data_IF_619910179214
#
_entry.id   IF_619910179214
#
_cell.length_a   1.000
_cell.length_b   1.000
_cell.length_c   1.000
_cell.angle_alpha   90.00
_cell.angle_beta   90.00
_cell.angle_gamma   90.00
#
_symmetry.space_group_name_H-M   'P 1'
#
loop_
_entity.id
_entity.type
_entity.pdbx_description
1 polymer ?
#
# COMPACT_ATOMS: atom_id res chain seq x y z
N UNK A 1 -16.81 -6.33 20.99
CA UNK A 1 -16.34 -4.87 20.48
C UNK A 1 -15.05 -4.79 21.76
N UNK A 2 -14.22 -4.65 20.77
CA UNK A 2 -12.62 -4.56 21.69
C UNK A 2 -12.14 -3.15 22.78
N UNK A 3 -12.02 -3.51 23.78
CA UNK A 3 -11.72 -2.45 24.40
C UNK A 3 -10.81 -1.39 23.54
N UNK A 4 -9.87 -1.54 22.97
CA UNK A 4 -9.58 -0.67 21.47
C UNK A 4 -10.24 0.33 20.70
N UNK A 5 -11.19 -0.48 20.51
CA UNK A 5 -12.36 0.57 19.30
C UNK A 5 -13.20 1.70 20.31
N UNK A 6 -13.47 1.09 21.65
CA UNK A 6 -13.72 2.62 22.75
C UNK A 6 -13.02 3.52 22.69
N UNK A 7 -11.57 2.83 23.01
CA UNK A 7 -10.58 3.44 23.31
C UNK A 7 -10.10 4.84 21.96
N UNK A 8 -10.50 4.42 20.71
CA UNK A 8 -9.71 4.95 19.72
C UNK A 8 -11.29 6.34 19.11
N UNK A 9 -12.58 6.19 20.42
CA UNK A 9 -14.09 6.87 19.87
C UNK A 9 -12.77 8.14 21.02
N UNK A 10 -12.97 7.90 21.67
CA UNK A 10 -12.46 8.72 23.36
C UNK A 10 -10.95 9.43 23.09
N UNK A 11 -10.19 9.01 22.84
CA UNK A 11 -8.57 9.49 23.17
C UNK A 11 -8.29 10.60 21.83
N UNK A 12 -7.69 11.64 21.65
CA UNK A 12 -7.46 12.31 20.68
C UNK A 12 -5.98 11.32 20.01
N UNK A 13 -6.26 11.68 18.30
CA UNK A 13 -5.14 11.09 17.74
C UNK A 13 -3.84 10.97 18.27
N UNK A 14 -3.54 12.26 18.93
CA UNK A 14 -1.64 12.54 19.35
C UNK A 14 -1.70 11.56 20.06
N UNK A 15 -2.42 10.95 21.17
CA UNK A 15 -2.41 10.07 22.63
C UNK A 15 -2.79 9.01 21.84
N UNK A 16 -3.36 8.64 21.04
CA UNK A 16 -3.45 7.19 20.66
C UNK A 16 -2.24 7.01 19.94
N UNK A 17 -1.88 7.24 19.38
CA UNK A 17 0.07 7.40 18.72
C UNK A 17 0.71 7.04 19.34
N UNK A 18 0.90 8.05 20.14
CA UNK A 18 2.15 7.56 21.76
C UNK A 18 1.76 6.67 22.18
N UNK A 19 0.01 5.62 22.98
CA UNK A 19 0.04 4.54 23.63
C UNK A 19 0.05 3.48 22.74
N UNK A 20 0.10 3.83 21.60
CA UNK A 20 0.65 2.32 20.72
C UNK A 20 2.20 2.78 20.44
N UNK A 21 2.66 3.11 20.43
CA UNK A 21 4.26 3.34 20.15
C UNK A 21 4.49 2.97 21.36
N UNK A 22 3.87 2.98 22.76
CA UNK A 22 4.42 2.34 23.99
C UNK A 22 4.37 1.46 24.05
N UNK A 23 3.20 0.65 23.68
CA UNK A 23 2.66 -0.78 23.58
C UNK A 23 3.59 -1.64 22.40
N UNK A 24 4.13 -1.26 21.68
CA UNK A 24 4.95 -1.69 20.20
C UNK A 24 6.02 -2.02 21.36
N UNK A 25 6.86 -0.95 21.83
CA UNK A 25 7.88 -0.71 22.91
C UNK A 25 8.07 -1.80 23.80
N UNK A 26 7.22 -2.16 24.47
CA UNK A 26 6.76 -2.94 25.75
C UNK A 26 6.56 -4.53 24.51
N UNK A 27 5.87 -4.81 23.73
CA UNK A 27 5.82 -6.20 23.05
C UNK A 27 7.61 -6.71 22.47
N UNK A 28 8.03 -5.47 22.15
CA UNK A 28 9.47 -5.54 21.71
C UNK A 28 10.56 -5.95 23.04
N UNK A 29 10.03 -5.94 23.95
CA UNK A 29 11.14 -6.57 25.12
C UNK A 29 10.53 -7.87 25.31
N UNK A 30 9.62 -8.54 24.54
CA UNK A 30 9.55 -10.14 25.23
C UNK A 30 9.56 -10.93 24.43
N UNK A 31 9.90 -10.18 23.40
CA UNK A 31 10.23 -11.01 21.88
C UNK A 31 11.92 -11.10 21.42
N UNK A 32 12.72 -11.82 21.62
CA UNK A 32 14.19 -11.84 20.76
C UNK A 32 13.59 -11.01 19.43
N UNK A 33 14.58 -10.12 19.16
CA UNK A 33 14.48 -9.53 17.49
C UNK A 33 14.98 -10.43 16.30
N UNK A 34 13.55 -10.10 15.48
CA UNK A 34 14.24 -11.23 13.90
C UNK A 34 15.43 -10.76 13.81
N UNK A 35 16.09 -12.02 13.38
CA UNK A 35 17.39 -11.49 12.60
C UNK A 35 17.12 -11.97 10.75
N UNK A 36 18.21 -11.77 10.17
CA UNK A 36 18.21 -11.80 8.88
C UNK A 36 17.67 -12.79 8.32
N UNK A 37 18.26 -14.34 8.49
CA UNK A 37 17.87 -15.53 8.26
C UNK A 37 16.65 -15.77 8.63
N UNK A 38 15.96 -15.17 10.03
CA UNK A 38 14.45 -15.58 9.98
C UNK A 38 13.81 -14.49 9.21
N UNK A 39 14.09 -13.43 8.94
CA UNK A 39 13.23 -12.86 7.79
C UNK A 39 13.12 -13.24 6.44
N UNK A 40 13.97 -14.00 6.05
CA UNK A 40 14.40 -14.81 4.60
C UNK A 40 13.77 -15.70 4.54
N UNK A 41 13.38 -16.61 5.41
CA UNK A 41 13.07 -17.85 5.72
C UNK A 41 11.21 -17.71 5.72
N UNK A 42 10.91 -16.21 6.23
CA UNK A 42 9.70 -15.97 6.42
C UNK A 42 9.32 -15.38 5.02
N UNK A 43 10.25 -14.86 3.87
CA UNK A 43 9.60 -14.16 2.89
C UNK A 43 9.12 -15.81 2.22
N UNK A 44 9.88 -16.57 2.32
CA UNK A 44 10.10 -17.43 1.57
C UNK A 44 8.74 -18.63 2.10
N UNK A 45 8.59 -19.17 3.04
CA UNK A 45 7.52 -20.01 3.08
C UNK A 45 6.01 -19.42 4.31
N UNK A 46 6.10 -18.12 4.74
CA UNK A 46 5.16 -17.66 5.29
C UNK A 46 4.11 -16.45 4.16
N UNK A 47 5.20 -15.61 3.59
CA UNK A 47 4.87 -14.91 2.45
C UNK A 47 4.63 -15.59 0.81
N UNK A 48 5.20 -16.97 0.71
CA UNK A 48 5.51 -17.32 -0.50
C UNK A 48 6.19 -16.55 -1.76
N UNK A 49 6.96 -15.91 -1.40
CA UNK A 49 7.62 -15.13 -2.45
C UNK A 49 9.16 -15.83 -2.73
N UNK A 50 8.45 -15.52 -4.38
CA UNK A 50 9.64 -16.61 -5.13
C UNK A 50 10.71 -15.74 -6.01
N UNK A 51 11.79 -16.22 -6.64
CA UNK A 51 12.28 -15.56 -7.98
C UNK A 51 11.52 -15.25 -8.57
N UNK A 52 11.53 -14.16 -9.29
CA UNK A 52 10.62 -13.85 -10.59
C UNK A 52 9.12 -13.30 -10.12
N UNK A 53 8.93 -13.41 -9.28
CA UNK A 53 7.74 -12.65 -8.61
C UNK A 53 7.68 -10.82 -8.52
N UNK A 54 6.17 -10.70 -9.16
CA UNK A 54 5.99 -8.78 -8.73
C UNK A 54 5.24 -8.58 -7.74
N UNK A 55 5.94 -7.89 -6.55
CA UNK A 55 5.71 -8.09 -5.41
C UNK A 55 5.19 -6.69 -4.80
N UNK A 56 4.23 -6.47 -4.36
CA UNK A 56 3.71 -5.12 -3.72
C UNK A 56 3.93 -5.03 -2.30
N UNK A 57 4.90 -3.93 -1.46
CA UNK A 57 4.76 -4.32 -0.65
C UNK A 57 4.19 -3.14 0.42
N UNK A 58 3.49 -3.59 1.18
CA UNK A 58 2.94 -2.34 2.50
C UNK A 58 4.15 -2.78 3.70
N UNK A 59 4.21 -1.89 4.14
CA UNK A 59 5.47 -1.66 5.49
C UNK A 59 4.71 -0.59 6.31
N UNK A 60 5.43 -1.07 7.64
CA UNK A 60 5.32 0.24 9.12
C UNK A 60 6.52 -0.79 9.97
N UNK A 61 7.79 -0.21 9.70
CA UNK A 61 9.16 -0.18 10.03
C UNK A 61 9.13 -0.22 11.90
N UNK A 62 8.24 0.82 12.00
CA UNK A 62 8.28 1.75 13.40
C UNK A 62 7.67 0.32 14.30
N UNK A 63 7.05 -0.80 13.48
CA UNK A 63 6.32 -1.72 14.57
C UNK A 63 7.21 -3.04 14.49
N UNK A 64 8.16 -3.18 13.18
CA UNK A 64 9.11 -4.50 13.21
C UNK A 64 10.02 -4.12 14.78
N UNK A 65 10.39 -5.66 14.68
CA UNK A 65 11.40 -5.56 15.87
C UNK A 65 12.48 -7.23 15.44
N UNK A 66 13.38 -6.22 14.35
CA UNK A 66 14.28 -6.80 13.89
C UNK A 66 15.81 -6.26 14.40
N UNK A 67 16.77 -7.32 14.52
CA UNK A 67 18.43 -6.93 14.53
C UNK A 67 19.13 -6.19 13.88
N UNK A 68 18.40 -5.93 12.40
CA UNK A 68 19.31 -5.43 11.03
C UNK A 68 18.42 -4.43 10.42
N UNK A 69 19.11 -3.77 9.62
CA UNK A 69 18.94 -1.89 9.55
C UNK A 69 17.84 -2.59 7.93
N UNK A 70 16.86 -0.99 8.44
CA UNK A 70 15.99 -1.18 6.89
C UNK A 70 16.46 -0.62 5.65
N UNK A 71 17.74 -0.74 5.27
CA UNK A 71 18.33 -0.47 3.92
C UNK A 71 19.24 -2.47 3.86
N UNK A 72 19.17 -3.21 5.05
CA UNK A 72 18.90 -4.77 5.18
C UNK A 72 17.55 -4.90 4.51
N UNK A 73 16.74 -5.06 4.98
CA UNK A 73 15.41 -5.19 4.72
C UNK A 73 15.21 -5.07 3.62
N UNK A 74 15.44 -4.12 2.84
CA UNK A 74 15.23 -3.44 0.76
C UNK A 74 16.30 -4.44 0.47
N UNK A 75 17.42 -5.10 0.68
CA UNK A 75 18.57 -5.63 -0.07
C UNK A 75 17.96 -6.86 -0.11
N UNK A 76 17.24 -7.60 0.62
CA UNK A 76 16.66 -9.02 1.40
C UNK A 76 15.04 -8.83 0.49
N UNK A 77 14.41 -7.98 0.34
CA UNK A 77 13.54 -7.96 -0.27
C UNK A 77 13.69 -8.42 -1.92
N UNK A 78 14.95 -7.23 -2.60
CA UNK A 78 15.78 -7.26 -3.97
C UNK A 78 16.25 -8.66 -3.98
N UNK A 79 17.34 -9.29 -3.14
CA UNK A 79 17.28 -10.46 -3.51
C UNK A 79 16.68 -11.69 -3.17
N UNK A 80 15.55 -11.31 -2.37
CA UNK A 80 14.33 -12.77 -3.19
C UNK A 80 13.60 -12.74 -3.86
N UNK A 81 13.22 -11.52 -4.60
CA UNK A 81 12.50 -11.78 -5.73
C UNK A 81 13.31 -11.29 -7.04
N UNK A 82 14.76 -11.45 -6.89
CA UNK A 82 16.27 -11.83 -7.97
C UNK A 82 15.71 -10.86 -9.17
N UNK A 83 16.30 -10.84 -10.01
CA UNK A 83 16.68 -9.56 -11.35
C UNK A 83 15.34 -10.02 -12.14
N UNK A 84 14.68 -10.95 -12.61
CA UNK A 84 13.47 -11.10 -12.96
C UNK A 84 12.12 -10.51 -12.04
N UNK A 85 12.40 -10.45 -11.00
CA UNK A 85 11.43 -10.20 -10.12
C UNK A 85 11.62 -8.65 -10.13
N UNK A 86 9.95 -8.07 -9.62
CA UNK A 86 9.56 -6.64 -9.52
C UNK A 86 9.37 -6.38 -8.20
N UNK A 87 9.73 -5.25 -7.68
CA UNK A 87 9.18 -4.38 -6.04
C UNK A 87 8.49 -3.18 -6.37
N UNK A 88 7.31 -3.28 -6.18
CA UNK A 88 6.55 -2.46 -5.61
C UNK A 88 6.28 -1.69 -4.46
N UNK A 89 6.32 -0.33 -4.24
CA UNK A 89 6.03 0.51 -2.71
C UNK A 89 4.71 1.95 -3.55
N UNK A 90 4.30 1.80 -2.35
CA UNK A 90 3.27 2.99 -2.53
C UNK A 90 4.04 4.39 -2.21
N UNK A 91 3.97 4.95 -2.87
CA UNK A 91 4.99 6.50 -2.79
C UNK A 91 4.55 7.76 -2.80
N UNK A 92 2.93 8.06 -2.67
CA UNK A 92 2.17 9.44 -2.67
C UNK A 92 3.20 10.25 -1.62
N UNK A 93 3.70 11.48 -1.67
CA UNK A 93 4.09 12.48 -1.39
C UNK A 93 3.16 13.69 -0.13
N UNK A 94 2.01 13.61 -0.24
CA UNK A 94 1.41 14.18 0.51
C UNK A 94 0.49 13.87 1.74
N UNK A 95 -0.28 14.23 2.86
CA UNK A 95 -0.28 14.50 3.83
C UNK A 95 -2.39 14.62 4.14
N UNK A 96 -2.86 13.80 4.85
CA UNK A 96 -4.40 14.02 4.77
C UNK A 96 -5.08 14.07 3.45
N UNK A 97 -6.02 14.77 3.29
CA UNK A 97 -6.71 14.71 2.05
C UNK A 97 -6.60 14.75 0.83
N UNK A 98 -6.97 14.24 -0.74
CA UNK A 98 -6.23 14.71 -1.43
C UNK A 98 -6.75 15.64 -2.12
N UNK A 99 -8.10 15.85 -1.91
CA UNK A 99 -8.64 16.79 -2.27
C UNK A 99 -7.75 18.56 -1.65
N UNK A 100 -7.78 18.66 -0.47
CA UNK A 100 -6.94 19.30 0.04
C UNK A 100 -5.58 19.39 -0.97
N UNK A 101 -4.86 19.04 -0.79
CA UNK A 101 -2.96 18.65 -1.27
C UNK A 101 -3.58 19.66 -3.15
N UNK A 102 -5.00 18.69 -3.39
CA UNK A 102 -4.61 19.15 -5.47
C UNK A 102 -5.56 20.25 -5.42
N UNK A 103 -6.50 21.24 -4.13
CA UNK A 103 -6.85 22.72 -4.28
C UNK A 103 -5.65 23.53 -4.09
N UNK A 104 -4.57 23.04 -3.27
CA UNK A 104 -3.54 24.41 -3.07
C UNK A 104 -2.69 24.24 -3.96
N UNK A 105 -2.72 25.69 -3.93
CA UNK A 105 -1.94 26.36 -5.56
C UNK A 105 -0.41 25.92 -5.38
N UNK A 106 -0.42 25.62 -4.32
CA UNK A 106 1.50 25.64 -4.00
C UNK A 106 1.85 24.00 -4.04
N UNK A 107 1.15 23.14 -4.12
CA UNK A 107 0.89 21.57 -4.26
C UNK A 107 1.98 21.72 -5.86
N UNK A 108 2.83 20.61 -5.73
CA UNK A 108 3.02 20.05 -6.61
C UNK A 108 4.12 18.93 -6.60
N UNK A 109 3.73 18.10 -7.67
CA UNK A 109 4.57 16.68 -7.55
C UNK A 109 5.59 16.41 -8.36
N UNK A 110 6.76 16.86 -7.39
CA UNK A 110 8.25 16.50 -8.59
C UNK A 110 8.15 14.59 -8.37
N UNK A 111 8.26 14.10 -9.03
CA UNK A 111 8.43 12.80 -9.52
C UNK A 111 10.03 12.41 -9.04
N UNK A 112 11.04 13.19 -9.42
CA UNK A 112 12.42 12.76 -8.66
C UNK A 112 12.24 13.24 -7.16
N UNK A 113 12.07 14.36 -7.16
CA UNK A 113 12.79 15.42 -5.80
C UNK A 113 11.49 15.09 -4.21
N UNK A 114 10.14 14.56 -4.52
CA UNK A 114 9.06 14.89 -3.65
C UNK A 114 9.34 13.22 -2.91
N UNK A 115 9.79 13.90 -1.24
CA UNK A 115 9.74 12.46 -0.73
C UNK A 115 8.75 11.78 -0.39
N UNK A 116 8.47 10.69 -0.22
CA UNK A 116 7.20 9.47 0.43
C UNK A 116 7.01 10.04 1.89
N UNK A 117 5.40 10.30 1.96
CA UNK A 117 5.16 10.37 2.98
C UNK A 117 4.63 8.81 3.64
N UNK A 118 5.33 7.97 3.06
CA UNK A 118 4.63 6.70 3.60
C UNK A 118 5.96 5.48 4.29
N UNK A 119 6.60 6.56 5.23
CA UNK A 119 7.83 5.88 5.85
C UNK A 119 8.56 5.44 5.65
N UNK A 120 10.04 4.82 6.07
CA UNK A 120 11.68 4.59 5.68
C UNK A 120 11.84 3.75 4.51
N UNK A 121 11.28 2.52 4.47
CA UNK A 121 11.38 1.26 3.72
C UNK A 121 11.04 2.09 2.12
N UNK A 122 9.56 2.54 2.13
CA UNK A 122 9.43 3.31 0.61
C UNK A 122 10.16 4.51 0.47
N UNK A 123 10.66 5.05 1.40
CA UNK A 123 11.78 5.78 1.13
C UNK A 123 12.92 5.69 0.77
N UNK A 124 13.48 4.67 0.81
CA UNK A 124 14.98 3.88 0.64
C UNK A 124 14.39 3.48 -0.78
N UNK A 125 13.44 2.82 -1.16
CA UNK A 125 13.16 2.10 -2.15
C UNK A 125 13.23 3.21 -3.15
N UNK A 126 12.35 4.27 -3.02
CA UNK A 126 11.92 5.04 -4.04
C UNK A 126 13.67 5.78 -4.53
N UNK A 127 14.63 5.72 -3.54
CA UNK A 127 16.19 6.52 -4.12
C UNK A 127 16.84 5.32 -4.09
N UNK A 128 16.46 4.26 -4.23
CA UNK A 128 17.29 3.41 -5.04
C UNK A 128 17.47 3.31 -6.62
N UNK A 129 19.08 3.63 -6.55
CA UNK A 129 19.68 3.99 -8.11
C UNK A 129 18.76 3.27 -9.14
N UNK A 130 18.20 1.82 -9.12
CA UNK A 130 17.18 1.26 -10.16
C UNK A 130 15.75 1.92 -9.90
N UNK A 131 15.36 2.55 -8.88
CA UNK A 131 14.39 2.82 -8.97
C UNK A 131 13.54 3.72 -9.98
N UNK A 132 12.54 3.38 -10.58
CA UNK A 132 11.10 4.03 -11.29
C UNK A 132 9.88 4.86 -10.39
N UNK A 133 9.45 5.98 -10.35
CA UNK A 133 8.39 6.05 -10.20
C UNK A 133 7.10 6.68 -11.04
N UNK A 134 6.05 6.76 -10.54
CA UNK A 134 5.25 6.91 -11.56
C UNK A 134 4.78 8.19 -11.39
N UNK A 135 4.09 9.22 -12.10
CA UNK A 135 3.43 10.12 -12.51
C UNK A 135 2.33 10.66 -11.79
N UNK A 136 1.47 9.89 -11.18
CA UNK A 136 0.20 9.94 -10.53
C UNK A 136 -0.15 11.27 -9.05
N UNK A 137 -0.57 11.96 -9.09
CA UNK A 137 -0.14 12.75 -8.03
C UNK A 137 -0.79 12.61 -6.84
N UNK A 138 -1.79 11.50 -6.63
CA UNK A 138 -2.14 11.53 -5.61
C UNK A 138 -2.02 9.13 -5.01
N UNK A 139 -1.76 8.91 -6.08
CA UNK A 139 -1.68 7.16 -6.37
C UNK A 139 -0.22 6.94 -6.49
N UNK A 140 0.84 8.29 -6.62
CA UNK A 140 2.24 7.63 -6.92
C UNK A 140 3.05 5.96 -6.27
N UNK A 141 3.44 5.57 -7.12
CA UNK A 141 4.42 4.03 -6.64
C UNK A 141 5.65 4.52 -7.36
N UNK A 142 6.79 3.67 -6.35
CA UNK A 142 7.90 3.30 -6.97
C UNK A 142 8.30 1.96 -7.45
N UNK A 143 8.93 1.41 -8.19
CA UNK A 143 8.96 0.28 -8.14
C UNK A 143 10.39 0.39 -9.06
N UNK A 144 11.10 -1.11 -8.06
CA UNK A 144 12.55 -1.93 -8.61
C UNK A 144 12.68 -2.88 -9.26
N UNK A 145 12.97 -3.13 -10.52
CA UNK A 145 13.02 -4.82 -10.89
C UNK A 145 12.52 -4.57 -12.28
N UNK A 146 12.58 -5.53 -13.38
CA UNK A 146 12.23 -6.28 -14.13
C UNK A 146 11.06 -5.56 -14.99
N UNK A 147 10.08 -5.53 -14.57
CA UNK A 147 8.81 -4.70 -15.26
C UNK A 147 8.60 -3.35 -14.23
N UNK A 148 9.47 -2.73 -13.83
CA UNK A 148 9.09 -1.31 -12.82
C UNK A 148 8.83 -0.31 -14.16
N UNK A 149 9.32 -0.04 -15.00
CA UNK A 149 8.89 0.84 -15.95
C UNK A 149 7.73 0.98 -17.04
N UNK A 150 7.48 -0.60 -17.19
CA UNK A 150 6.21 -0.84 -18.21
C UNK A 150 4.73 -0.46 -16.92
N UNK A 151 5.08 -1.12 -15.73
CA UNK A 151 4.20 -1.38 -14.42
C UNK A 151 3.73 0.62 -14.72
N UNK A 152 4.82 1.30 -14.46
CA UNK A 152 4.78 2.97 -13.80
C UNK A 152 4.06 4.18 -15.69
N UNK A 153 4.15 3.55 -16.45
CA UNK A 153 4.19 4.04 -17.41
C UNK A 153 2.81 5.35 -18.36
N UNK A 154 2.15 4.64 -17.90
CA UNK A 154 0.76 4.77 -18.21
C UNK A 154 0.23 5.41 -16.75
N UNK A 155 0.56 5.46 -15.72
CA UNK A 155 -0.40 5.59 -14.69
C UNK A 155 -0.81 7.32 -14.56
N UNK A 156 -0.48 7.95 -15.38
CA UNK A 156 -0.74 9.25 -15.56
C UNK A 156 -2.04 9.57 -16.34
N UNK A 157 -2.18 8.73 -16.94
CA UNK A 157 -3.37 8.46 -18.03
C UNK A 157 -4.68 7.95 -17.59
N UNK A 158 -4.59 7.69 -16.41
CA UNK A 158 -5.65 7.15 -16.07
C UNK A 158 -6.03 8.42 -14.74
N UNK A 159 -7.87 8.84 -14.63
CA UNK A 159 -8.02 9.50 -13.82
C UNK A 159 -8.20 8.95 -12.54
N UNK A 160 -8.34 7.46 -12.19
CA UNK A 160 -8.64 7.09 -11.10
C UNK A 160 -6.85 6.01 -10.63
N UNK A 161 -6.42 6.58 -9.42
CA UNK A 161 -5.46 6.36 -8.56
C UNK A 161 -4.97 4.82 -8.67
N UNK A 162 -6.00 4.02 -8.36
CA UNK A 162 -5.77 2.76 -8.58
C UNK A 162 -6.76 1.71 -9.74
N UNK A 163 -6.69 2.69 -10.61
CA UNK A 163 -7.43 1.99 -12.20
C UNK A 163 -6.76 1.55 -12.70
N UNK A 164 -7.16 1.01 -14.02
CA UNK A 164 -6.86 0.12 -14.89
C UNK A 164 -5.43 0.58 -15.46
N UNK A 165 -4.93 1.63 -15.63
CA UNK A 165 -3.67 1.78 -16.05
C UNK A 165 -2.65 2.42 -14.96
N UNK A 166 -3.35 2.27 -13.70
CA UNK A 166 -2.72 1.97 -12.34
C UNK A 166 -1.48 0.83 -11.89
N UNK A 167 -0.31 0.94 -11.50
CA UNK A 167 0.59 -0.36 -11.19
C UNK A 167 0.45 -1.31 -10.69
N UNK A 168 -0.85 -0.88 -9.48
CA UNK A 168 -1.94 -2.31 -8.87
C UNK A 168 -2.40 -2.98 -9.92
N UNK A 169 -2.95 -2.37 -10.63
CA UNK A 169 -3.68 -2.99 -11.56
C UNK A 169 -2.86 -3.79 -12.83
N UNK A 170 -2.18 -3.05 -13.46
CA UNK A 170 -1.36 -4.09 -14.40
C UNK A 170 -0.42 -4.83 -13.82
N UNK A 171 0.55 -4.79 -12.46
CA UNK A 171 0.98 -5.80 -11.77
C UNK A 171 0.22 -7.51 -12.25
N UNK A 172 -0.94 -7.24 -12.15
CA UNK A 172 -1.98 -8.69 -12.85
C UNK A 172 -1.66 -9.43 -13.25
N UNK A 173 -0.50 -8.80 -14.37
CA UNK A 173 0.10 -9.56 -15.31
C UNK A 173 1.46 -10.46 -15.20
N UNK A 174 1.66 -10.28 -14.37
CA UNK A 174 3.25 -10.38 -14.11
C UNK A 174 3.33 -11.65 -12.26
N UNK A 175 2.75 -12.61 -12.36
CA UNK A 175 2.59 -13.38 -10.53
C UNK A 175 2.81 -12.31 -9.47
N UNK A 176 1.56 -11.77 -9.57
CA UNK A 176 1.51 -10.62 -8.62
C UNK A 176 1.13 -11.37 -7.17
N UNK A 177 1.93 -10.57 -6.08
CA UNK A 177 1.66 -10.89 -4.41
C UNK A 177 1.81 -9.35 -3.94
N UNK A 178 0.58 -9.89 -2.44
CA UNK A 178 0.92 -7.85 -2.07
C UNK A 178 1.27 -8.56 -0.85
N UNK A 179 2.39 -8.27 0.06
CA UNK A 179 2.59 -7.94 1.70
C UNK A 179 2.57 -6.78 2.33
N UNK A 180 1.93 -7.43 3.31
CA UNK A 180 2.54 -6.36 4.73
C UNK A 180 3.52 -7.01 5.48
N UNK A 181 3.98 -5.99 6.05
CA UNK A 181 5.22 -5.91 6.96
C UNK A 181 5.49 -5.34 8.02
N UNK A 182 4.91 -5.72 9.30
CA UNK A 182 4.62 -5.00 10.56
C UNK A 182 3.60 -4.15 10.16
N UNK A 183 2.23 -5.08 9.12
CA UNK A 183 1.34 -3.56 9.00
C UNK A 183 0.05 -5.04 8.67
N UNK A 184 -0.99 -4.63 9.20
CA UNK A 184 -2.52 -5.19 9.01
C UNK A 184 -3.10 -4.74 7.91
N UNK A 185 -4.44 -5.39 7.02
CA UNK A 185 -5.14 -5.59 6.01
C UNK A 185 -5.59 -4.19 5.84
N UNK A 186 -6.01 -3.42 6.77
CA UNK A 186 -6.30 -1.90 6.67
C UNK A 186 -5.26 -1.15 5.90
N UNK A 187 -4.15 -1.36 5.56
CA UNK A 187 -3.04 -0.54 4.65
C UNK A 187 -2.76 -0.93 3.46
N UNK A 188 -3.89 -1.98 3.22
CA UNK A 188 -3.53 -2.54 2.01
C UNK A 188 -4.81 -1.69 0.58
N UNK A 189 -3.56 -1.52 -0.25
CA UNK A 189 -4.29 -0.16 -0.89
C UNK A 189 -5.10 -0.77 -2.02
N UNK A 190 -4.87 -1.91 -2.85
CA UNK A 190 -5.31 -2.78 -3.74
C UNK A 190 -7.07 -2.73 -3.85
N UNK A 191 -7.38 -2.74 -2.70
CA UNK A 191 -9.04 -2.56 -2.17
C UNK A 191 -9.58 -1.73 -3.21
N UNK A 192 -8.58 -0.56 -3.29
CA UNK A 192 -9.20 0.85 -4.53
C UNK A 192 -9.57 0.16 -5.79
N UNK A 193 -8.78 -0.48 -5.76
CA UNK A 193 -8.54 -1.35 -7.79
C UNK A 193 -10.20 -1.88 -7.51
N UNK A 194 -10.89 -2.48 -6.70
CA UNK A 194 -11.98 -2.76 -7.04
C UNK A 194 -13.08 -1.99 -6.94
N UNK A 195 -12.92 -1.25 -6.04
CA UNK A 195 -13.65 0.00 -6.16
C UNK A 195 -13.75 1.14 -7.65
N UNK A 196 -12.51 1.10 -7.98
CA UNK A 196 -12.47 1.98 -9.24
C UNK A 196 -12.28 1.52 -10.42
N UNK A 197 -12.25 -0.41 -10.39
CA UNK A 197 -12.92 -1.00 -11.75
C UNK A 197 -14.33 -1.08 -11.58
N UNK A 198 -14.71 -1.08 -10.58
CA UNK A 198 -16.47 -1.01 -10.74
C UNK A 198 -16.71 0.11 -10.05
N UNK A 199 -16.52 1.41 -10.63
CA UNK A 199 -16.84 2.67 -10.10
C UNK A 199 -18.45 2.98 -10.19
N UNK A 200 -19.15 3.07 -11.14
CA UNK A 200 -20.53 3.15 -11.36
C UNK A 200 -21.27 1.94 -10.69
N UNK A 201 -21.06 0.70 -10.28
CA UNK A 201 -21.70 -0.48 -10.19
C UNK A 201 -21.26 -0.55 -8.80
N UNK A 202 -20.06 0.03 -8.19
CA UNK A 202 -19.69 0.10 -6.63
C UNK A 202 -20.57 0.31 -5.62
N UNK A 203 -21.31 -0.47 -5.20
CA UNK A 203 -22.14 -0.23 -3.47
C UNK A 203 -22.25 1.08 -3.03
N UNK A 204 -21.01 1.90 -2.96
CA UNK A 204 -20.80 2.74 -1.92
C UNK A 204 -19.82 4.04 -2.60
N UNK A 205 -20.58 4.83 -3.10
CA UNK A 205 -19.76 6.43 -3.55
C UNK A 205 -18.52 7.03 -3.20
N UNK A 206 -17.53 6.14 -3.39
CA UNK A 206 -15.71 6.77 -2.97
C UNK A 206 -15.13 7.97 -3.32
N UNK A 207 -15.40 8.20 -4.50
CA UNK A 207 -14.91 8.85 -5.06
C UNK A 207 -15.35 9.93 -5.45
N UNK A 208 -15.18 11.25 -5.34
CA UNK A 208 -15.51 12.63 -6.07
C UNK A 208 -16.42 12.61 -7.87
N UNK A 209 -17.01 12.98 -7.76
CA UNK A 209 -18.12 13.35 -9.57
C UNK A 209 -17.06 13.70 -10.15
N UNK A 210 -16.56 14.61 -9.97
CA UNK A 210 -15.64 15.86 -10.17
C UNK A 210 -13.83 15.55 -10.65
N UNK A 211 -13.25 15.64 -11.31
CA UNK A 211 -11.63 15.68 -11.26
C UNK A 211 -11.28 16.60 -10.54
N UNK A 212 -9.90 16.78 -10.28
CA UNK A 212 -9.48 18.01 -10.05
C UNK A 212 -7.91 17.59 -10.50
N UNK A 213 -7.12 18.90 -11.02
CA UNK A 213 -5.98 18.42 -11.73
C UNK A 213 -4.66 18.40 -10.52
N UNK A 214 -3.87 17.71 -10.73
CA UNK A 214 -2.97 17.96 -9.80
C UNK A 214 -1.35 18.27 -10.81
N UNK A 215 -0.52 18.80 -9.96
CA UNK A 215 0.32 19.69 -10.96
C UNK A 215 1.80 18.68 -10.27
N UNK A 216 1.99 18.20 -11.62
CA UNK A 216 3.98 17.50 -11.49
C UNK A 216 4.67 17.45 -12.53
N UNK A 217 5.82 17.63 -12.17
CA UNK A 217 7.12 17.75 -12.65
C UNK A 217 7.69 16.52 -12.58
N UNK A 218 8.19 16.24 -14.33
CA UNK A 218 8.53 14.87 -14.41
C UNK A 218 9.85 14.63 -14.22
N UNK A 219 10.74 13.57 -14.49
CA UNK A 219 11.84 13.82 -14.62
C UNK A 219 12.72 14.19 -15.36
N UNK A 220 12.58 14.61 -16.20
CA UNK A 220 13.16 15.61 -17.47
C UNK A 220 12.83 17.01 -17.08
N UNK A 221 11.99 17.31 -16.04
CA UNK A 221 12.02 18.93 -15.84
C UNK A 221 10.56 19.20 -16.30
N UNK A 222 9.67 18.35 -17.11
CA UNK A 222 8.54 18.82 -17.83
C UNK A 222 7.59 18.81 -17.13
N UNK A 223 6.67 20.12 -17.15
CA UNK A 223 5.79 20.29 -16.30
C UNK A 223 3.86 19.84 -16.64
N UNK A 224 3.03 18.90 -16.24
CA UNK A 224 1.91 18.21 -16.79
C UNK A 224 1.15 18.23 -15.74
N UNK A 225 -0.29 19.10 -16.05
CA UNK A 225 -1.17 18.57 -15.04
C UNK A 225 -1.83 17.27 -15.48
N UNK A 226 -2.10 16.28 -14.06
CA UNK A 226 -2.59 14.92 -14.39
C UNK A 226 -4.39 15.33 -13.37
N UNK A 227 -5.39 14.49 -14.16
CA UNK A 227 -6.69 14.93 -14.01
C UNK A 227 -6.29 13.33 -12.84
N UNK A 228 -7.51 13.79 -11.87
CA UNK A 228 -7.58 12.81 -10.93
C UNK A 228 -8.93 12.74 -10.18
N UNK A 229 -9.71 11.71 -9.98
CA UNK A 229 -11.02 11.44 -9.04
C UNK A 229 -9.94 11.34 -7.66
N UNK A 230 -10.82 12.21 -6.42
CA UNK A 230 -10.49 11.44 -5.24
C UNK A 230 -11.09 11.32 -4.33
N UNK A 231 -10.87 10.73 -3.12
CA UNK A 231 -12.01 10.37 -2.04
C UNK A 231 -12.38 11.73 -1.61
N UNK A 232 -14.24 11.10 -1.63
CA UNK A 232 -14.69 12.43 -1.05
C UNK A 232 -15.18 12.66 0.56
N UNK A 233 -14.28 11.97 0.71
CA UNK A 233 -14.17 12.48 2.14
C UNK A 233 -15.98 12.20 3.22
N UNK A 234 -16.70 11.73 2.74
CA UNK A 234 -17.92 11.13 3.06
C UNK A 234 -17.36 9.71 3.34
N UNK A 235 -17.11 8.81 3.61
CA UNK A 235 -16.28 7.16 3.72
C UNK A 235 -16.65 7.24 4.67
N UNK A 236 -17.64 6.41 4.81
CA UNK A 236 -18.31 5.09 6.08
C UNK A 236 -17.00 4.75 6.66
N UNK A 237 -16.79 4.60 7.93
CA UNK A 237 -16.11 3.79 8.63
C UNK A 237 -15.75 2.05 7.95
N UNK A 238 -14.68 2.67 7.95
CA UNK A 238 -14.01 0.94 7.12
C UNK A 238 -13.64 0.20 8.25
N UNK A 239 -14.24 -1.24 8.25
CA UNK A 239 -13.68 -2.25 9.13
C UNK A 239 -12.92 -3.26 8.52
N UNK A 240 -11.63 -3.27 7.62
CA UNK A 240 -11.28 -4.22 6.71
C UNK A 240 -10.94 -5.27 7.39
N UNK A 241 -10.20 -5.30 8.49
CA UNK A 241 -9.84 -6.52 9.50
C UNK A 241 -11.11 -7.70 9.63
N UNK A 242 -12.49 -6.95 9.95
CA UNK A 242 -13.25 -7.79 10.28
C UNK A 242 -13.65 -8.37 9.12
N UNK A 243 -14.31 -7.91 8.06
CA UNK A 243 -14.41 -7.96 6.56
C UNK A 243 -13.95 -8.96 5.94
N UNK A 244 -12.18 -8.98 5.68
CA UNK A 244 -11.09 -9.53 5.06
C UNK A 244 -11.43 -11.06 6.48
N UNK A 245 -11.30 -11.39 7.86
CA UNK A 245 -11.91 -12.41 8.72
C UNK A 245 -13.36 -12.84 8.02
N UNK A 246 -14.23 -12.57 7.31
CA UNK A 246 -15.91 -13.00 7.46
C UNK A 246 -16.00 -13.52 6.24
N UNK A 247 -15.08 -12.52 5.03
CA UNK A 247 -15.65 -12.95 4.13
C UNK A 247 -14.27 -13.48 3.13
N UNK A 248 -13.29 -13.19 2.83
CA UNK A 248 -12.23 -13.40 2.26
C UNK A 248 -11.70 -14.52 2.63
N UNK A 249 -11.21 -15.38 1.99
CA UNK A 249 -10.56 -16.53 1.88
C UNK A 249 -8.82 -16.61 2.34
N UNK A 250 -8.54 -17.69 2.63
CA UNK A 250 -6.85 -17.86 2.78
C UNK A 250 -6.12 -17.53 1.88
N UNK A 251 -6.69 -17.94 1.02
CA UNK A 251 -6.13 -17.92 -0.26
C UNK A 251 -5.77 -16.97 -0.80
N UNK A 252 -7.02 -15.86 -0.90
CA UNK A 252 -6.75 -14.60 -1.87
C UNK A 252 -5.92 -13.91 -0.30
N UNK A 253 -6.55 -14.02 0.56
CA UNK A 253 -5.14 -13.10 1.52
C UNK A 253 -4.94 -14.05 3.00
N UNK A 254 -3.76 -14.74 3.73
CA UNK A 254 -3.83 -14.91 4.80
C UNK A 254 -3.09 -13.38 5.38
N UNK A 255 -3.45 -13.41 7.16
CA UNK A 255 -3.29 -12.54 7.61
C UNK A 255 -2.57 -13.54 9.01
N UNK A 256 -1.25 -12.90 9.30
CA UNK A 256 -0.85 -14.20 10.42
C UNK A 256 0.05 -12.97 11.89
N UNK A 257 0.77 -13.41 12.84
CA UNK A 257 1.57 -12.84 13.22
C UNK A 257 2.79 -13.58 13.59
N UNK A 258 4.18 -13.35 13.51
CA UNK A 258 5.31 -13.71 13.79
C UNK A 258 5.78 -12.60 14.88
N UNK A 259 6.58 -13.56 16.04
CA UNK A 259 6.45 -12.75 17.28
C UNK A 259 6.40 -11.60 17.25
N UNK A 260 4.55 -11.72 18.09
CA UNK A 260 4.21 -10.30 17.69
C UNK A 260 3.44 -9.20 16.80
N UNK A 261 4.91 -9.73 15.36
CA UNK A 261 4.57 -8.41 14.79
C UNK A 261 3.61 -8.89 13.48
N UNK A 262 2.91 -8.13 12.84
CA UNK A 262 1.91 -8.39 11.94
C UNK A 262 2.21 -8.47 10.51
N UNK A 263 1.40 -9.45 9.63
CA UNK A 263 2.11 -9.56 8.48
C UNK A 263 0.43 -10.25 7.68
N UNK A 264 0.63 -9.97 6.13
CA UNK A 264 -0.49 -10.65 5.02
C UNK A 264 0.25 -10.78 3.70
N UNK A 265 -0.22 -11.89 3.54
CA UNK A 265 -0.05 -11.81 1.73
C UNK A 265 -1.05 -12.11 0.94
N UNK A 266 -0.98 -11.40 0.32
CA UNK A 266 -2.58 -11.69 -0.75
C UNK A 266 -2.10 -11.85 -2.37
N UNK A 267 -2.79 -13.31 -3.03
CA UNK A 267 -2.92 -12.71 -4.14
C UNK A 267 -3.71 -12.02 -4.94
N UNK A 268 -3.33 -10.91 -5.22
CA UNK A 268 -4.43 -9.99 -5.83
C UNK A 268 -5.57 -10.90 -7.03
N UNK A 269 -5.08 -11.12 -8.01
CA UNK A 269 -6.06 -11.96 -8.86
C UNK A 269 -6.95 -12.30 -8.28
N UNK A 270 -6.82 -13.52 -7.04
CA UNK A 270 -8.06 -13.90 -6.30
C UNK A 270 -8.68 -13.01 -5.19
N UNK A 271 -8.20 -12.04 -4.94
CA UNK A 271 -8.38 -10.68 -4.09
C UNK A 271 -9.49 -10.31 -5.08
N UNK A 272 -8.92 -9.63 -6.10
CA UNK A 272 -9.99 -9.11 -6.85
C UNK A 272 -11.43 -9.49 -7.36
N UNK A 273 -11.41 -11.12 -7.80
CA UNK A 273 -12.46 -11.52 -7.78
C UNK A 273 -13.27 -12.16 -6.78
N UNK A 274 -13.14 -12.36 -5.73
CA UNK A 274 -13.79 -12.37 -4.46
C UNK A 274 -14.17 -11.11 -3.87
N UNK A 275 -13.51 -10.21 -3.97
CA UNK A 275 -13.97 -8.88 -3.83
C UNK A 275 -14.92 -8.04 -4.64
N UNK A 276 -14.96 -8.29 -6.07
CA UNK A 276 -15.76 -8.01 -6.93
C UNK A 276 -17.18 -8.81 -6.65
N UNK A 277 -17.27 -9.84 -6.27
CA UNK A 277 -18.12 -10.71 -6.43
C UNK A 277 -18.95 -10.49 -5.07
N UNK A 278 -18.47 -10.04 -3.92
CA UNK A 278 -18.84 -9.86 -3.02
C UNK A 278 -19.84 -7.99 -3.05
N UNK A 279 -19.18 -7.08 -3.80
CA UNK A 279 -19.25 -5.95 -4.00
C UNK A 279 -20.93 -6.09 -4.67
N UNK A 280 -20.84 -6.99 -5.92
CA UNK A 280 -22.01 -7.30 -6.52
C UNK A 280 -23.14 -7.55 -5.80
N UNK A 281 -22.96 -8.28 -4.49
CA UNK A 281 -23.84 -8.01 -3.49
C UNK A 281 -24.20 -7.68 -2.23
N UNK A 282 -23.67 -6.24 -2.77
CA UNK A 282 -23.68 -5.44 -1.82
C UNK A 282 -22.89 -5.34 -0.43
N UNK A 283 -21.80 -6.13 -0.76
CA UNK A 283 -21.21 -6.55 0.79
C UNK A 283 -19.11 -6.01 0.32
N UNK A 284 -19.56 -5.31 1.25
CA UNK A 284 -18.18 -4.21 1.47
C UNK A 284 -17.75 -3.87 2.47
N UNK A 285 -15.96 -3.48 2.50
CA UNK A 285 -15.18 -2.90 3.78
C UNK A 285 -16.43 -1.90 4.49
N UNK A 286 -17.43 -1.01 4.09
CA UNK A 286 -17.76 -0.15 4.40
C UNK A 286 -19.19 -0.33 5.32
N UNK A 287 -19.44 0.53 6.31
CA UNK A 287 -20.61 0.26 6.82
C UNK A 287 -21.24 1.13 6.81
#
# INVERSE_FOLDING_TARGET
MRIADLLYQVIPNQWFASLSRRYYQLQKKWHKPMNEKQFRDLLETELDIKKGDTVAVHSSVNKLNINFSVYQLLNILLETVGEEGTLLFPSWHYVGRAEIYLKNPDSVYDVKNSPTMLGLLNELARRHPNAHRSCHPTGAIAAIGKHAQELLSTHHLDIFPCGKESPWYKMLKYNPKIIGIGEKVVSLSFIHCVEETLYDQFPVKMLSEETLGGRVILENGEKITVQTLYSNGKVRKKDCVRFFKQHISKQSCKMFQYKSMNFFSCNPILLLEEMTQLANKGITIYK
#
